data_IF_409020413684
#
_entry.id   IF_409020413684
#
_cell.length_a   1.000
_cell.length_b   1.000
_cell.length_c   1.000
_cell.angle_alpha   90.00
_cell.angle_beta   90.00
_cell.angle_gamma   90.00
#
_symmetry.space_group_name_H-M   'P 1'
#
loop_
_entity.id
_entity.type
_entity.pdbx_description
1 polymer ?
#
# COMPACT_ATOMS: atom_id res chain seq x y z
N UNK A 1 -12.77 -33.03 -4.73
CA UNK A 1 -11.37 -32.46 -4.92
C UNK A 1 -11.46 -31.47 -5.12
N UNK A 2 -10.84 -30.32 -4.10
CA UNK A 2 -10.21 -28.90 -4.46
C UNK A 2 -9.13 -28.71 -5.44
N UNK A 3 -9.31 -27.64 -6.45
CA UNK A 3 -8.45 -27.73 -6.86
C UNK A 3 -7.40 -26.41 -6.66
N UNK A 4 -6.18 -27.03 -5.87
CA UNK A 4 -5.04 -26.19 -5.20
C UNK A 4 -5.03 -25.30 -6.34
N UNK A 5 -5.63 -23.51 -6.03
CA UNK A 5 -4.80 -22.82 -6.89
C UNK A 5 -3.23 -22.84 -6.95
N UNK A 6 -2.42 -23.67 -7.87
CA UNK A 6 -1.01 -23.49 -8.17
C UNK A 6 -0.71 -21.83 -8.20
N UNK A 7 0.07 -21.70 -7.24
CA UNK A 7 0.46 -20.36 -6.86
C UNK A 7 0.97 -20.01 -7.96
N UNK A 8 1.50 -18.53 -8.56
CA UNK A 8 1.96 -18.69 -9.75
C UNK A 8 3.47 -18.58 -9.50
N UNK A 9 4.46 -18.75 -9.95
CA UNK A 9 5.73 -18.78 -10.02
C UNK A 9 6.86 -18.04 -10.67
N UNK A 10 7.29 -17.63 -9.70
CA UNK A 10 8.21 -16.52 -9.83
C UNK A 10 9.68 -17.00 -9.75
N UNK A 11 10.29 -16.61 -10.16
CA UNK A 11 12.26 -16.33 -10.71
C UNK A 11 12.43 -14.81 -10.59
N UNK A 12 13.65 -15.07 -9.82
CA UNK A 12 14.21 -13.87 -9.90
C UNK A 12 15.76 -13.36 -10.85
N UNK A 13 16.22 -12.66 -11.61
CA UNK A 13 17.09 -12.31 -12.75
C UNK A 13 17.44 -11.23 -12.87
N UNK A 14 18.65 -10.84 -12.69
CA UNK A 14 19.50 -9.56 -12.65
C UNK A 14 19.45 -8.98 -14.48
N UNK A 15 19.08 -8.20 -14.46
CA UNK A 15 19.26 -7.20 -15.63
C UNK A 15 20.12 -6.13 -16.00
N UNK A 16 20.97 -6.26 -14.51
CA UNK A 16 21.76 -4.31 -14.03
C UNK A 16 23.37 -5.32 -14.66
N UNK A 17 24.12 -4.70 -15.19
CA UNK A 17 25.44 -5.12 -15.15
C UNK A 17 26.04 -5.85 -14.70
N UNK A 18 26.07 -5.25 -12.99
CA UNK A 18 26.47 -5.87 -11.53
C UNK A 18 25.28 -6.32 -10.67
N UNK A 19 24.25 -6.54 -11.30
CA UNK A 19 22.85 -7.17 -9.89
C UNK A 19 22.99 -8.50 -9.86
N UNK A 20 24.46 -9.43 -10.07
CA UNK A 20 24.16 -10.88 -9.81
C UNK A 20 23.93 -11.36 -8.78
N UNK A 21 25.35 -10.20 -7.60
CA UNK A 21 25.04 -10.63 -6.04
C UNK A 21 23.53 -9.84 -5.67
N UNK A 22 22.93 -8.78 -6.32
CA UNK A 22 21.95 -8.48 -5.31
C UNK A 22 20.45 -8.87 -5.73
N UNK A 23 20.51 -9.97 -6.48
CA UNK A 23 19.56 -10.98 -7.74
C UNK A 23 20.01 -12.43 -6.57
N UNK A 24 20.69 -12.61 -6.45
CA UNK A 24 21.39 -13.69 -5.50
C UNK A 24 20.72 -13.29 -3.75
N UNK A 25 20.72 -11.88 -3.44
CA UNK A 25 20.31 -11.89 -2.19
C UNK A 25 18.65 -11.46 -2.11
N UNK A 26 18.25 -11.19 -3.32
CA UNK A 26 16.38 -11.11 -3.48
C UNK A 26 16.19 -12.59 -3.32
N UNK A 27 16.84 -13.05 -4.45
CA UNK A 27 16.43 -14.91 -4.70
C UNK A 27 16.05 -15.73 -3.13
N UNK A 28 17.60 -15.46 -2.45
CA UNK A 28 17.59 -16.02 -1.33
C UNK A 28 16.61 -15.58 -0.02
N UNK A 29 16.41 -14.38 0.23
CA UNK A 29 15.36 -13.70 0.97
C UNK A 29 14.14 -14.17 0.80
N UNK A 30 13.62 -14.66 -0.64
CA UNK A 30 12.07 -14.13 -0.82
C UNK A 30 11.91 -15.81 -1.07
N UNK A 31 12.85 -16.84 -1.12
CA UNK A 31 13.23 -18.67 -1.38
C UNK A 31 12.81 -18.39 -2.80
N UNK A 32 13.28 -17.33 -3.53
CA UNK A 32 12.62 -17.96 -5.00
C UNK A 32 13.75 -18.54 -6.40
N UNK A 33 13.73 -19.41 -6.99
CA UNK A 33 14.77 -19.94 -8.15
C UNK A 33 15.18 -18.46 -8.34
N UNK A 34 16.45 -18.47 -8.54
CA UNK A 34 16.99 -17.71 -10.28
C UNK A 34 17.04 -17.97 -11.32
N UNK A 35 16.48 -19.12 -11.81
CA UNK A 35 16.06 -19.57 -12.94
C UNK A 35 14.78 -20.49 -12.96
N UNK A 36 14.03 -20.69 -13.44
CA UNK A 36 12.91 -21.31 -13.43
C UNK A 36 12.17 -20.95 -14.92
N UNK A 37 12.70 -21.80 -16.15
CA UNK A 37 12.04 -22.17 -17.55
C UNK A 37 10.38 -22.00 -17.52
N UNK A 38 9.87 -22.22 -16.09
CA UNK A 38 8.31 -22.28 -16.72
C UNK A 38 7.71 -21.26 -15.29
N UNK A 39 8.45 -19.98 -14.87
CA UNK A 39 8.10 -18.89 -14.35
C UNK A 39 7.09 -18.49 -15.16
N UNK A 40 6.18 -17.79 -14.19
CA UNK A 40 4.91 -17.03 -14.91
C UNK A 40 5.51 -15.48 -14.94
N UNK A 41 6.25 -15.24 -13.67
CA UNK A 41 6.76 -13.66 -13.67
C UNK A 41 7.94 -13.98 -13.31
N UNK A 42 8.81 -12.56 -13.33
CA UNK A 42 10.42 -12.45 -13.22
C UNK A 42 10.15 -11.18 -12.03
N UNK A 43 10.72 -11.03 -10.85
CA UNK A 43 11.70 -10.27 -10.25
C UNK A 43 12.56 -9.88 -10.35
N UNK A 44 12.84 -8.83 -11.20
CA UNK A 44 14.08 -8.39 -12.28
C UNK A 44 14.73 -6.67 -11.57
N UNK A 45 16.22 -7.07 -10.96
CA UNK A 45 16.48 -6.20 -10.90
C UNK A 45 17.46 -5.77 -12.06
N UNK A 46 16.95 -4.12 -12.27
CA UNK A 46 17.55 -3.30 -13.09
C UNK A 46 18.34 -1.97 -12.78
N UNK A 47 19.11 -1.40 -13.53
CA UNK A 47 19.78 -0.01 -12.94
C UNK A 47 19.06 0.35 -12.09
N UNK A 48 17.51 0.31 -12.66
CA UNK A 48 16.53 1.31 -12.08
C UNK A 48 15.85 0.80 -10.90
N UNK A 49 16.19 -0.11 -10.39
CA UNK A 49 15.42 -0.57 -9.51
C UNK A 49 14.74 -2.11 -10.03
N UNK A 50 14.09 -2.29 -8.35
CA UNK A 50 13.25 -4.00 -8.71
C UNK A 50 12.04 -3.66 -9.35
N UNK A 51 11.68 -4.47 -10.69
CA UNK A 51 10.48 -5.25 -11.02
C UNK A 51 10.44 -6.25 -11.23
N UNK A 52 8.78 -6.11 -10.86
CA UNK A 52 7.70 -7.11 -11.54
C UNK A 52 7.34 -7.12 -13.17
N UNK A 53 7.90 -8.32 -13.83
CA UNK A 53 7.55 -8.48 -14.74
C UNK A 53 6.63 -10.02 -15.11
N UNK A 54 5.56 -9.70 -15.96
CA UNK A 54 4.83 -10.88 -16.29
C UNK A 54 5.24 -11.17 -17.75
N UNK A 55 5.59 -13.19 -17.77
CA UNK A 55 6.12 -13.59 -18.71
C UNK A 55 5.33 -14.06 -19.49
N UNK A 56 5.91 -14.44 -21.23
CA UNK A 56 4.65 -14.69 -21.99
C UNK A 56 4.60 -13.49 -23.16
N UNK A 57 3.83 -13.91 -23.96
CA UNK A 57 3.49 -12.60 -25.16
C UNK A 57 2.12 -12.27 -24.74
N UNK A 58 2.16 -10.77 -25.34
CA UNK A 58 0.78 -9.83 -25.27
C UNK A 58 0.82 -9.55 -23.57
N UNK A 59 1.95 -9.77 -22.96
CA UNK A 59 1.60 -9.11 -21.62
C UNK A 59 1.94 -7.45 -21.18
N UNK A 60 1.29 -7.39 -20.02
CA UNK A 60 1.93 -6.20 -19.51
C UNK A 60 2.98 -5.40 -19.14
N UNK A 61 3.67 -4.51 -19.73
CA UNK A 61 4.95 -4.20 -19.36
C UNK A 61 5.12 -3.95 -17.96
N UNK A 62 6.28 -4.08 -17.24
CA UNK A 62 6.81 -4.45 -15.99
C UNK A 62 6.39 -3.37 -15.01
N UNK A 63 5.85 -3.71 -13.72
CA UNK A 63 5.32 -2.52 -12.80
C UNK A 63 6.38 -2.77 -11.63
N UNK A 64 7.28 -1.63 -11.40
CA UNK A 64 8.26 -0.83 -10.41
C UNK A 64 7.45 0.41 -9.25
N UNK A 65 8.01 0.41 -8.25
CA UNK A 65 7.71 1.46 -7.28
C UNK A 65 8.44 2.20 -7.58
N UNK A 66 7.91 3.94 -8.19
CA UNK A 66 8.91 5.07 -8.07
C UNK A 66 8.12 6.20 -7.68
N UNK A 67 8.48 6.83 -6.87
CA UNK A 67 7.95 7.75 -6.23
C UNK A 67 8.62 9.53 -6.42
N UNK A 68 9.36 9.42 -7.13
CA UNK A 68 10.51 10.56 -7.77
C UNK A 68 9.41 10.84 -9.07
N UNK A 69 9.12 10.22 -10.50
CA UNK A 69 8.35 9.94 -11.27
C UNK A 69 7.22 9.79 -11.42
N UNK A 70 6.78 10.08 -12.51
CA UNK A 70 5.23 9.38 -13.15
C UNK A 70 3.74 9.72 -12.52
N UNK A 71 2.96 8.72 -12.24
CA UNK A 71 1.77 8.81 -11.68
C UNK A 71 1.58 9.47 -10.12
N UNK A 72 2.64 9.24 -9.09
CA UNK A 72 2.82 9.08 -7.70
C UNK A 72 2.78 10.36 -7.78
N UNK A 73 4.23 10.95 -8.42
CA UNK A 73 5.03 12.21 -8.45
C UNK A 73 3.64 13.65 -8.88
N UNK A 74 2.86 12.64 -10.36
CA UNK A 74 1.84 14.14 -10.59
C UNK A 74 0.72 14.04 -9.65
N UNK A 75 0.46 13.17 -9.09
CA UNK A 75 -0.87 12.97 -7.88
C UNK A 75 -0.02 14.20 -6.95
N UNK A 76 0.90 14.14 -6.34
CA UNK A 76 1.58 14.71 -5.73
C UNK A 76 1.65 16.10 -5.82
N UNK A 77 2.18 16.46 -6.60
CA UNK A 77 2.25 18.11 -7.24
C UNK A 77 0.71 18.92 -7.58
N UNK A 78 -0.27 17.90 -8.38
CA UNK A 78 -1.18 18.51 -8.80
C UNK A 78 -2.39 17.73 -8.36
N UNK A 79 -2.47 16.80 -7.64
CA UNK A 79 -3.12 16.18 -6.79
C UNK A 79 -4.57 16.82 -5.95
N UNK A 80 -4.32 17.76 -5.83
CA UNK A 80 -5.23 18.76 -5.09
C UNK A 80 -4.84 18.82 -3.34
N UNK A 81 -3.82 18.47 -3.01
CA UNK A 81 -3.63 18.57 -1.87
C UNK A 81 -4.66 18.22 -0.67
N UNK A 82 -4.43 18.70 0.46
CA UNK A 82 -5.64 18.33 1.56
C UNK A 82 -7.36 18.17 0.44
N UNK A 83 -7.11 18.51 -0.18
CA UNK A 83 -8.73 18.83 -1.03
C UNK A 83 -9.19 16.95 -1.50
N UNK A 84 -8.10 16.32 -1.14
CA UNK A 84 -8.37 15.15 -1.90
C UNK A 84 -9.52 14.28 -1.12
N UNK A 85 -10.13 13.27 -1.55
CA UNK A 85 -10.71 12.77 -0.75
C UNK A 85 -10.25 11.56 0.23
N UNK A 86 -9.12 11.18 0.28
CA UNK A 86 -8.18 10.22 1.11
C UNK A 86 -8.38 11.38 1.92
N UNK A 87 -7.59 12.35 1.95
CA UNK A 87 -7.15 13.13 2.94
C UNK A 87 -7.87 13.73 4.01
N UNK A 88 -9.30 13.94 3.26
CA UNK A 88 -10.70 14.10 4.24
C UNK A 88 -11.02 13.15 4.67
N UNK A 89 -10.92 11.54 4.23
CA UNK A 89 -11.41 10.50 5.02
C UNK A 89 -10.62 10.28 6.72
N UNK A 90 -9.06 10.45 5.69
CA UNK A 90 -8.55 10.48 7.66
C UNK A 90 -8.17 11.39 8.18
N UNK A 91 -9.07 12.11 7.96
CA UNK A 91 -8.83 13.23 8.36
C UNK A 91 -8.19 14.57 8.77
N UNK A 92 -7.08 14.76 7.43
CA UNK A 92 -6.04 15.93 7.74
C UNK A 92 -7.41 17.48 7.37
N UNK A 93 -6.67 18.09 8.17
CA UNK A 93 -7.50 19.50 8.45
C UNK A 93 -6.49 20.24 8.84
N UNK A 94 -6.39 21.58 9.01
CA UNK A 94 -6.02 23.00 9.45
C UNK A 94 -5.39 22.48 11.01
N UNK A 95 -4.03 22.38 11.07
CA UNK A 95 -3.15 21.87 12.38
C UNK A 95 -3.26 20.39 12.69
N UNK A 96 -3.85 19.37 11.67
CA UNK A 96 -4.11 18.24 11.97
C UNK A 96 -3.53 17.38 11.07
N UNK A 97 -2.56 16.23 11.47
CA UNK A 97 -1.93 15.46 10.66
C UNK A 97 -1.72 14.11 11.51
N UNK A 98 -2.68 13.06 11.34
CA UNK A 98 -2.78 12.21 12.14
C UNK A 98 -2.08 11.19 11.76
N UNK A 99 -1.45 10.20 12.95
CA UNK A 99 -0.55 8.91 12.53
C UNK A 99 -1.56 8.23 11.51
N UNK A 100 -1.16 7.50 10.56
CA UNK A 100 -1.86 6.24 9.58
C UNK A 100 -1.40 5.03 9.62
N UNK A 101 -1.87 4.05 9.90
CA UNK A 101 -1.56 2.96 9.49
C UNK A 101 -1.93 2.46 8.18
N UNK A 102 -1.71 1.96 7.09
CA UNK A 102 -1.99 1.40 6.00
C UNK A 102 -1.68 -0.09 6.26
N UNK A 103 -2.72 -0.81 5.92
CA UNK A 103 -2.54 -2.10 6.51
C UNK A 103 -2.82 -2.84 5.25
N UNK A 104 -2.93 -2.23 4.34
CA UNK A 104 -3.26 -2.89 2.26
C UNK A 104 -1.76 -1.99 1.72
N UNK A 105 -1.02 -1.92 1.82
CA UNK A 105 -0.17 -1.19 1.37
C UNK A 105 0.30 -1.04 -0.11
N UNK A 106 0.19 -1.75 -0.63
CA UNK A 106 0.52 -2.65 -2.05
C UNK A 106 1.75 -1.90 -2.42
N UNK A 107 1.36 -0.89 -3.31
CA UNK A 107 2.80 -0.37 -3.65
C UNK A 107 3.15 1.08 -3.23
N UNK A 108 2.31 1.66 -2.34
CA UNK A 108 2.43 2.50 -1.43
C UNK A 108 1.86 3.82 -1.28
N UNK A 109 1.35 3.60 -2.74
CA UNK A 109 0.88 5.44 -3.39
C UNK A 109 -0.19 5.91 -2.40
N UNK A 110 -1.04 5.59 -2.05
CA UNK A 110 -1.92 6.51 -1.06
C UNK A 110 -1.35 6.73 0.17
N UNK A 111 -0.57 5.54 0.67
CA UNK A 111 0.17 6.33 1.97
C UNK A 111 1.49 7.20 1.67
N UNK A 112 1.87 7.39 0.75
CA UNK A 112 2.81 8.73 -0.16
C UNK A 112 2.25 9.68 -0.29
N UNK A 113 0.65 10.06 -0.63
CA UNK A 113 0.04 11.28 -0.99
C UNK A 113 -0.15 11.72 0.63
N UNK A 114 -0.25 10.48 1.53
CA UNK A 114 -0.95 10.94 3.11
C UNK A 114 0.64 11.41 3.39
N UNK A 115 1.80 10.82 3.30
CA UNK A 115 3.02 10.99 3.84
C UNK A 115 3.27 12.53 3.42
N UNK A 116 3.27 13.10 2.19
CA UNK A 116 3.18 13.80 1.58
C UNK A 116 2.79 15.36 1.77
N UNK A 117 1.67 15.03 2.28
CA UNK A 117 0.36 15.80 3.12
C UNK A 117 0.87 16.07 4.72
N UNK A 118 2.07 15.55 5.66
CA UNK A 118 2.35 15.40 6.74
C UNK A 118 1.48 14.33 7.47
N UNK A 119 1.13 13.45 7.27
CA UNK A 119 1.09 11.99 8.17
C UNK A 119 2.27 11.46 8.51
N UNK A 120 2.63 11.10 9.62
CA UNK A 120 3.45 9.72 9.89
C UNK A 120 2.68 8.35 9.52
N UNK A 121 3.24 7.59 8.59
CA UNK A 121 2.72 6.18 8.07
C UNK A 121 3.51 5.07 8.63
N UNK A 122 2.70 4.05 8.84
CA UNK A 122 3.08 3.14 8.57
C UNK A 122 2.50 1.96 7.80
N UNK A 123 3.08 1.23 6.90
CA UNK A 123 2.17 0.72 6.18
C UNK A 123 2.39 -1.20 6.41
N UNK A 124 1.44 -1.63 5.85
CA UNK A 124 2.02 -3.59 6.03
C UNK A 124 1.66 -3.71 4.64
N UNK A 125 2.14 -4.49 4.39
CA UNK A 125 2.16 -5.53 2.76
C UNK A 125 2.19 -6.91 3.16
N UNK A 126 1.50 -7.84 3.10
CA UNK A 126 1.28 -9.09 3.05
C UNK A 126 1.97 -10.02 2.22
N UNK A 127 2.23 -9.56 0.94
CA UNK A 127 2.88 -10.53 -0.29
C UNK A 127 3.85 -9.86 -0.37
N UNK A 128 5.29 -10.65 -0.45
CA UNK A 128 6.56 -10.68 -0.28
C UNK A 128 6.58 -10.03 -1.20
N UNK A 129 6.37 -10.14 -2.38
CA UNK A 129 7.23 -9.71 -3.56
C UNK A 129 6.70 -7.98 -3.97
N UNK A 130 5.39 -7.74 -3.48
CA UNK A 130 4.57 -6.34 -3.32
C UNK A 130 5.41 -5.50 -2.34
N UNK A 131 5.40 -6.30 -1.43
CA UNK A 131 6.77 -5.44 -0.15
C UNK A 131 8.31 -5.77 -0.21
N UNK A 132 8.98 -5.77 -1.62
CA UNK A 132 9.75 -6.24 -2.43
C UNK A 132 9.85 -4.93 -3.21
N UNK A 133 9.40 -4.83 -3.95
CA UNK A 133 8.80 -3.70 -4.37
C UNK A 133 8.71 -2.36 -3.93
N UNK A 134 7.90 -2.77 -3.03
CA UNK A 134 7.61 -1.19 -1.88
C UNK A 134 8.65 -0.52 -1.36
N UNK A 135 9.34 -1.77 -0.81
CA UNK A 135 10.98 -1.39 0.13
C UNK A 135 11.91 -0.91 -0.57
N UNK A 136 12.20 -1.73 -2.26
CA UNK A 136 13.44 -1.15 -3.14
C UNK A 136 13.22 0.29 -3.57
N UNK A 137 11.35 0.67 -3.92
CA UNK A 137 10.81 1.74 -4.16
C UNK A 137 11.07 2.88 -2.77
N UNK A 138 10.64 2.76 -1.57
CA UNK A 138 11.54 3.61 -0.39
C UNK A 138 13.07 3.95 -0.38
N UNK A 139 13.72 2.48 -0.36
CA UNK A 139 15.27 2.80 -0.46
C UNK A 139 15.50 3.86 -1.35
N UNK A 140 15.41 3.76 -2.51
CA UNK A 140 15.63 4.85 -3.73
C UNK A 140 14.93 5.82 -3.47
N UNK A 141 13.93 6.62 -2.95
CA UNK A 141 13.21 7.65 -2.57
C UNK A 141 13.95 8.14 -1.40
N UNK A 142 14.08 7.66 -0.27
CA UNK A 142 15.24 8.15 0.86
C UNK A 142 16.42 9.26 0.36
N UNK A 143 16.84 8.80 -0.68
CA UNK A 143 18.65 9.60 -1.56
C UNK A 143 17.96 10.71 -2.23
N UNK A 144 16.44 11.17 -2.56
CA UNK A 144 16.24 11.85 -3.45
C UNK A 144 16.08 13.41 -2.61
N UNK A 145 16.48 14.42 -3.19
CA UNK A 145 16.11 15.57 -2.41
C UNK A 145 15.07 16.25 -1.88
N UNK A 146 14.11 15.94 -2.63
CA UNK A 146 12.49 16.81 -2.92
C UNK A 146 11.73 15.28 -2.26
N UNK A 147 12.04 14.61 -2.02
CA UNK A 147 10.86 13.07 -1.71
C UNK A 147 11.68 12.58 -0.70
N UNK A 148 13.14 12.52 0.00
CA UNK A 148 13.42 12.22 0.89
C UNK A 148 13.04 12.09 2.31
N UNK A 149 12.89 13.46 2.26
CA UNK A 149 11.80 14.01 3.69
C UNK A 149 10.54 13.29 3.59
N UNK A 150 9.49 12.76 2.91
CA UNK A 150 8.48 12.65 2.42
C UNK A 150 8.58 10.78 3.26
N UNK A 151 9.29 10.14 2.49
CA UNK A 151 9.95 8.95 2.90
C UNK A 151 10.29 8.53 4.17
N UNK A 152 11.05 9.68 4.80
CA UNK A 152 11.36 9.70 6.05
C UNK A 152 10.02 9.10 7.08
N UNK A 153 9.10 9.29 6.45
CA UNK A 153 8.09 9.75 7.55
C UNK A 153 7.05 8.14 7.17
N UNK A 154 7.49 6.94 6.20
CA UNK A 154 6.97 6.22 5.46
C UNK A 154 7.96 4.74 6.22
N UNK A 155 7.19 4.16 7.14
CA UNK A 155 7.79 2.87 7.84
C UNK A 155 6.98 1.82 7.30
N UNK A 156 7.46 0.80 6.65
CA UNK A 156 7.33 -0.68 6.16
C UNK A 156 7.60 -1.86 6.82
N UNK A 157 6.50 -2.30 7.28
CA UNK A 157 6.46 -3.58 8.09
C UNK A 157 5.54 -4.89 6.98
N UNK A 158 6.27 -6.01 6.73
CA UNK A 158 5.85 -6.78 6.04
C UNK A 158 5.34 -7.94 6.76
N UNK A 159 4.24 -9.02 6.27
CA UNK A 159 3.51 -9.82 6.93
C UNK A 159 2.30 -9.58 7.19
N UNK A 160 1.36 -10.57 7.42
CA UNK A 160 0.26 -10.63 7.80
C UNK A 160 -0.62 -9.64 8.56
N UNK A 161 -0.88 -8.61 7.78
CA UNK A 161 -1.92 -7.24 8.61
C UNK A 161 -2.55 -7.26 9.80
N UNK A 162 -3.30 -8.80 9.87
CA UNK A 162 -4.35 -8.96 11.16
C UNK A 162 -3.26 -9.01 12.05
N UNK A 163 -2.03 -10.43 12.16
CA UNK A 163 -1.48 -10.76 13.01
C UNK A 163 -0.68 -9.58 13.24
N UNK A 164 -0.57 -8.53 12.50
CA UNK A 164 0.94 -7.41 13.39
C UNK A 164 -0.35 -6.58 14.17
N UNK A 165 -1.47 -5.89 13.68
CA UNK A 165 -2.59 -5.20 14.17
C UNK A 165 -2.40 -5.68 15.86
N UNK A 166 -3.08 -7.41 15.90
CA UNK A 166 -2.97 -7.70 17.10
C UNK A 166 -2.07 -7.64 18.12
N UNK A 167 -0.83 -7.89 17.58
CA UNK A 167 0.68 -8.17 18.33
C UNK A 167 1.17 -6.39 18.30
N UNK A 168 0.35 -5.39 18.09
CA UNK A 168 0.76 -3.98 17.83
C UNK A 168 1.45 -3.64 18.82
N UNK A 169 2.68 -3.12 18.68
CA UNK A 169 3.54 -2.80 19.98
C UNK A 169 4.30 -1.20 19.65
N UNK A 170 4.15 -0.46 20.51
CA UNK A 170 4.09 1.08 21.17
C UNK A 170 2.45 1.33 20.88
N UNK A 171 2.76 3.33 20.51
CA UNK A 171 1.74 3.81 20.38
C UNK A 171 0.59 3.34 18.85
N UNK A 172 -0.81 3.33 19.40
CA UNK A 172 -1.34 3.06 18.61
C UNK A 172 -1.94 4.19 17.63
N UNK A 173 -1.92 3.97 16.52
CA UNK A 173 -2.44 4.81 15.18
C UNK A 173 -3.75 5.60 15.12
N UNK A 174 -3.90 6.54 14.96
CA UNK A 174 -5.01 7.24 15.28
C UNK A 174 -5.86 7.45 13.78
N UNK A 175 -5.42 6.55 13.24
CA UNK A 175 -6.45 6.34 11.95
C UNK A 175 -5.63 4.87 11.04
N UNK A 176 -6.62 4.17 11.19
CA UNK A 176 -6.02 2.80 10.08
C UNK A 176 -7.01 2.88 8.47
N UNK A 177 -6.42 3.14 7.74
CA UNK A 177 -6.76 2.95 6.39
C UNK A 177 -6.75 1.75 5.68
N UNK A 178 -7.36 1.09 5.24
CA UNK A 178 -8.19 -0.33 4.65
C UNK A 178 -8.18 -0.04 3.39
N UNK A 179 -7.68 -0.70 2.04
CA UNK A 179 -7.98 -0.67 0.60
C UNK A 179 -8.00 -2.01 0.02
N UNK A 180 -8.44 -3.15 1.13
CA UNK A 180 -8.65 -4.64 0.60
C UNK A 180 -8.95 -5.00 -1.00
N UNK A 181 -8.48 -5.85 -1.55
CA UNK A 181 -8.95 -6.36 -2.83
C UNK A 181 -10.16 -6.63 -2.63
N UNK A 182 -11.15 -5.88 -3.47
CA UNK A 182 -12.66 -6.46 -3.72
C UNK A 182 -12.89 -7.49 -5.29
N UNK A 183 -13.56 -8.51 -4.91
CA UNK A 183 -13.71 -9.49 -6.14
C UNK A 183 -14.35 -8.67 -7.02
N UNK A 184 -14.10 -8.54 -8.21
CA UNK A 184 -14.38 -7.60 -9.59
C UNK A 184 -15.57 -9.00 -10.64
N UNK A 185 -16.92 -8.28 -10.28
CA UNK A 185 -17.27 -9.38 -11.68
C UNK A 185 -16.93 -8.72 -12.67
N UNK A 186 -16.52 -9.66 -13.46
CA UNK A 186 -15.74 -9.97 -14.69
C UNK A 186 -15.74 -8.85 -16.16
N UNK A 187 -16.56 -7.72 -15.90
CA UNK A 187 -16.64 -6.52 -16.67
C UNK A 187 -16.15 -5.25 -16.80
N UNK A 188 -15.01 -5.06 -16.33
CA UNK A 188 -14.89 -3.39 -17.31
C UNK A 188 -13.47 -3.36 -17.74
N UNK A 189 -13.53 -3.23 -18.72
CA UNK A 189 -12.36 -2.85 -19.54
C UNK A 189 -11.11 -2.21 -19.75
N UNK A 190 -11.39 -1.80 -18.26
CA UNK A 190 -9.82 -0.60 -17.64
C UNK A 190 -9.30 -0.88 -16.61
N UNK A 191 -8.97 -2.26 -16.19
CA UNK A 191 -7.90 -2.55 -15.05
C UNK A 191 -6.87 -2.34 -15.18
N UNK A 192 -6.62 -1.64 -14.13
CA UNK A 192 -5.02 -0.58 -14.46
C UNK A 192 -4.03 -1.95 -14.41
N UNK A 193 -2.91 -1.51 -15.21
CA UNK A 193 -1.92 -2.57 -15.42
C UNK A 193 -1.62 -3.38 -14.20
N UNK A 194 -1.26 -2.94 -12.93
CA UNK A 194 -0.79 -3.30 -11.89
C UNK A 194 -1.63 -4.23 -11.31
N UNK A 195 -2.57 -3.66 -11.49
CA UNK A 195 -3.91 -4.56 -10.79
C UNK A 195 -4.25 -5.88 -11.93
N UNK A 196 -4.07 -6.13 -12.86
CA UNK A 196 -3.80 -7.19 -13.75
C UNK A 196 -2.68 -8.41 -13.70
N UNK A 197 -1.54 -7.80 -13.09
CA UNK A 197 0.07 -7.87 -12.75
C UNK A 197 -0.24 -8.67 -11.61
N UNK A 198 -0.83 -8.14 -10.25
CA UNK A 198 -1.33 -8.65 -9.07
C UNK A 198 -2.15 -9.38 -8.81
N UNK A 199 -3.49 -9.70 -9.13
CA UNK A 199 -4.17 -10.21 -9.37
C UNK A 199 -3.83 -12.13 -8.83
N UNK A 200 -3.30 -12.32 -9.67
CA UNK A 200 -2.79 -13.42 -9.73
C UNK A 200 -1.93 -13.97 -8.77
N UNK A 201 -0.98 -13.23 -8.12
CA UNK A 201 -0.07 -13.12 -6.96
C UNK A 201 -0.89 -12.83 -5.80
N UNK A 202 -1.88 -12.01 -5.46
CA UNK A 202 -2.39 -11.45 -4.45
C UNK A 202 -3.84 -12.76 -4.29
N UNK A 203 -4.58 -12.72 -5.35
CA UNK A 203 -5.69 -13.12 -4.82
C UNK A 203 -7.24 -12.05 -4.85
N UNK A 204 -8.11 -12.55 -3.97
CA UNK A 204 -8.68 -12.08 -2.63
C UNK A 204 -8.80 -11.82 -1.92
N UNK A 205 -9.10 -10.72 -1.01
CA UNK A 205 -9.09 -10.63 0.60
C UNK A 205 -10.19 -11.07 0.75
N UNK A 206 -10.22 -11.97 1.55
CA UNK A 206 -11.62 -13.26 1.69
C UNK A 206 -11.67 -12.84 3.30
N UNK A 207 -10.36 -12.02 3.94
CA UNK A 207 -10.26 -12.14 5.26
C UNK A 207 -10.84 -10.78 5.49
N UNK A 208 -11.06 -9.61 4.77
CA UNK A 208 -11.63 -8.57 5.10
C UNK A 208 -12.13 -8.39 5.93
N UNK A 209 -13.14 -8.81 6.42
CA UNK A 209 -13.79 -8.57 7.90
C UNK A 209 -13.36 -8.67 8.65
N UNK A 210 -12.22 -9.89 8.96
CA UNK A 210 -11.41 -10.21 10.22
C UNK A 210 -10.20 -8.70 9.83
N UNK A 211 -9.80 -8.33 8.76
CA UNK A 211 -8.69 -7.06 9.20
C UNK A 211 -9.32 -5.48 9.52
N UNK A 212 -11.07 -6.21 8.96
CA UNK A 212 -11.41 -4.52 9.78
C UNK A 212 -11.87 -4.43 11.33
N UNK A 213 -12.23 -5.54 11.69
CA UNK A 213 -12.23 -5.88 13.01
C UNK A 213 -11.53 -5.77 13.89
N UNK A 214 -9.94 -6.30 13.39
CA UNK A 214 -8.62 -6.18 14.07
C UNK A 214 -8.31 -4.41 14.08
N UNK A 215 -8.65 -3.37 12.86
CA UNK A 215 -8.22 -1.99 12.86
C UNK A 215 -9.41 -1.39 14.02
N UNK A 216 -10.67 -1.93 13.94
CA UNK A 216 -11.74 -1.32 14.72
C UNK A 216 -10.94 -1.17 16.27
N UNK A 217 -10.39 -2.11 16.55
CA UNK A 217 -9.95 -2.49 17.74
C UNK A 217 -8.86 -1.97 18.30
N UNK A 218 -7.87 -1.81 17.15
CA UNK A 218 -6.57 -0.94 17.51
C UNK A 218 -6.58 0.76 17.19
N UNK A 219 -7.47 1.27 15.85
CA UNK A 219 -7.50 2.60 15.66
C UNK A 219 -8.01 3.53 16.82
N UNK A 220 -7.23 4.64 17.09
CA UNK A 220 -7.49 5.21 18.40
C UNK A 220 -8.94 6.42 17.83
N UNK A 221 -8.78 6.88 16.81
CA UNK A 221 -9.85 7.49 16.25
C UNK A 221 -10.76 7.48 15.19
N UNK A 222 -10.05 6.79 14.19
CA UNK A 222 -11.09 6.11 13.32
C UNK A 222 -10.37 5.21 12.60
N UNK A 223 -11.57 4.06 11.39
CA UNK A 223 -11.18 3.28 10.57
C UNK A 223 -11.50 3.63 8.80
N UNK A 224 -10.74 3.78 8.28
CA UNK A 224 -11.07 4.26 6.96
C UNK A 224 -10.79 3.11 5.99
N UNK A 225 -12.03 2.91 5.22
CA UNK A 225 -11.99 1.55 4.19
C UNK A 225 -12.38 2.16 2.78
N UNK A 226 -11.51 2.40 1.76
CA UNK A 226 -11.98 2.65 0.40
C UNK A 226 -12.14 1.31 -0.35
N UNK A 227 -13.21 1.45 -0.80
CA UNK A 227 -14.40 0.81 -1.51
C UNK A 227 -14.65 1.57 -3.24
N UNK A 228 -14.74 0.72 -4.21
CA UNK A 228 -15.50 1.02 -5.74
C UNK A 228 -17.21 1.35 -5.31
N UNK A 229 -16.96 2.61 -5.82
CA UNK A 229 -18.28 3.84 -5.47
C UNK A 229 -19.53 2.59 -4.85
N UNK A 230 -19.92 1.25 -5.99
CA UNK A 230 -21.02 0.92 -5.79
C UNK A 230 -21.01 -0.63 -5.55
N UNK A 231 -19.82 -0.93 -4.62
CA UNK A 231 -19.34 -2.01 -3.71
C UNK A 231 -20.30 -1.94 -2.24
N UNK A 232 -20.60 -3.45 -1.85
CA UNK A 232 -21.11 -2.94 -1.00
C UNK A 232 -20.19 -2.72 1.34
N UNK A 233 -20.75 -2.48 1.63
CA UNK A 233 -19.31 -2.05 2.88
C UNK A 233 -19.05 -3.63 2.58
N UNK A 234 -17.58 -3.68 4.02
CA UNK A 234 -17.23 -4.88 4.39
C UNK A 234 -18.24 -5.39 5.11
N UNK A 235 -18.25 -6.95 5.38
CA UNK A 235 -18.95 -7.19 6.61
C UNK A 235 -18.73 -7.29 7.74
N UNK A 236 -19.50 -6.70 8.94
CA UNK A 236 -19.19 -6.24 10.05
C UNK A 236 -20.23 -5.26 10.55
N UNK A 237 -19.68 -4.07 11.33
CA UNK A 237 -20.38 -3.32 11.95
C UNK A 237 -20.74 -2.05 10.78
N UNK A 238 -21.66 -1.24 10.19
CA UNK A 238 -22.14 -0.36 9.60
C UNK A 238 -20.94 0.66 9.49
N UNK A 239 -20.34 1.65 8.55
CA UNK A 239 -19.83 2.78 8.60
C UNK A 239 -20.94 3.83 8.99
N UNK A 240 -20.03 4.94 10.38
CA UNK A 240 -21.16 5.85 10.85
C UNK A 240 -21.16 6.83 9.36
N UNK A 241 -20.62 7.16 8.17
CA UNK A 241 -20.77 7.80 7.16
C UNK A 241 -19.79 7.31 6.12
N UNK A 242 -20.01 7.66 5.02
CA UNK A 242 -18.97 7.52 3.94
C UNK A 242 -18.98 8.88 3.22
N UNK A 243 -17.50 9.25 2.41
CA UNK A 243 -17.40 9.61 1.56
C UNK A 243 -17.78 9.76 0.33
N UNK A 244 -18.78 10.34 -0.81
CA UNK A 244 -18.63 9.52 -1.69
C UNK A 244 -17.98 10.04 -3.46
N UNK A 245 -16.75 9.58 -3.87
CA UNK A 245 -15.93 10.06 -5.19
C UNK A 245 -16.47 9.51 -6.43
N UNK A 246 -16.08 10.11 -7.52
CA UNK A 246 -16.14 9.87 -8.93
C UNK A 246 -16.23 8.27 -8.70
N UNK A 247 -15.37 7.38 -8.91
CA UNK A 247 -14.89 6.38 -8.91
C UNK A 247 -14.96 5.14 -7.28
N UNK A 248 -14.68 5.64 -6.42
CA UNK A 248 -14.66 5.13 -5.26
C UNK A 248 -15.65 6.09 -4.03
N UNK A 249 -15.60 5.23 -2.82
CA UNK A 249 -15.99 5.89 -1.54
C UNK A 249 -15.11 5.37 -0.11
N UNK A 250 -15.25 5.72 0.39
CA UNK A 250 -14.41 5.94 2.01
C UNK A 250 -15.62 5.89 3.16
N UNK A 251 -15.45 4.51 3.39
CA UNK A 251 -16.75 4.15 4.05
C UNK A 251 -15.76 4.98 5.89
N UNK A 252 -16.23 5.40 6.45
CA UNK A 252 -16.16 6.14 7.78
C UNK A 252 -16.58 5.34 8.90
N UNK A 253 -15.73 4.61 9.81
CA UNK A 253 -16.20 4.13 10.98
C UNK A 253 -15.32 5.27 12.38
N UNK A 254 -16.13 6.17 12.85
CA UNK A 254 -15.47 7.19 13.79
C UNK A 254 -15.38 6.64 15.01
N UNK A 255 -14.49 7.07 16.05
CA UNK A 255 -14.31 6.74 17.49
C UNK A 255 -14.01 8.03 18.20
N UNK A 256 -13.14 8.69 17.77
CA UNK A 256 -12.97 9.97 18.41
C UNK A 256 -12.62 11.03 17.31
N UNK A 257 -12.91 12.53 17.82
CA UNK A 257 -12.74 13.65 16.84
C UNK A 257 -10.66 13.47 17.16
N UNK A 258 -10.54 13.86 15.61
CA UNK A 258 -9.14 14.30 15.56
C UNK A 258 -8.93 15.93 15.88
N UNK A 259 -7.76 16.60 16.56
CA UNK A 259 -7.89 17.93 17.43
C UNK A 259 -6.86 18.15 16.74
N UNK A 260 -5.99 19.79 16.59
CA UNK A 260 -5.03 19.93 16.43
C UNK A 260 -3.83 19.67 17.61
N UNK A 261 -3.00 19.16 17.72
CA UNK A 261 -1.66 18.74 18.72
C UNK A 261 -2.13 20.16 19.25
N UNK A 262 -2.30 20.33 21.06
CA UNK A 262 -1.86 21.85 21.62
C UNK A 262 -0.31 22.04 21.39
N UNK A 263 -0.64 23.84 21.20
CA UNK A 263 0.89 24.09 21.21
C UNK A 263 1.61 24.08 22.45
N UNK A 264 2.91 23.07 22.14
CA UNK A 264 3.48 23.40 24.45
C UNK A 264 3.95 24.56 23.64
N UNK A 265 3.68 25.65 24.58
CA UNK A 265 4.21 26.71 25.00
C UNK A 265 5.15 27.07 25.34
N UNK A 266 6.55 27.64 24.68
CA UNK A 266 7.67 27.56 25.51
C UNK A 266 7.91 28.06 26.86
N UNK A 267 8.30 27.31 27.68
CA UNK A 267 8.28 28.05 28.74
C UNK A 267 9.05 29.40 28.44
N UNK A 268 8.28 30.31 29.28
CA UNK A 268 8.85 32.21 29.36
C UNK A 268 10.36 31.72 29.94
N UNK A 269 11.27 32.24 29.12
CA UNK A 269 12.70 32.67 29.72
C UNK A 269 12.74 33.49 30.65
#
# INVERSE_FOLDING_TARGET
>A
MTEQQAGSRIRVEALAIDGQEHSAQWAQRLGLPLQDANADFALQLTDDGLQLQQLGDDVPGAVRVDFVEGAVAHRRLFGGGTGQMIAKAVGIQAGVRPSVLDATAGLGKDAFVLASLGCEMSLIERQPIIAALLEDGLARGRSDRDIGPIIARMRLLTGNSIEIIRSWAGEPPQVIYLDPMFPHREKTALVKKEMRLFRPLVGDDLDAPALLAAALALATHRVVVKRPRKAPCIDGPKPGYALDGKSSRYDIYPRKALKPKAVEQAPDL
#
